data_IF_167054968022
#
_entry.id   IF_167054968022
#
_cell.length_a   1.000
_cell.length_b   1.000
_cell.length_c   1.000
_cell.angle_alpha   90.00
_cell.angle_beta   90.00
_cell.angle_gamma   90.00
#
_symmetry.space_group_name_H-M   'P 1'
#
loop_
_entity.id
_entity.type
_entity.pdbx_description
1 polymer ?
#
# COMPACT_ATOMS: atom_id res chain seq x y z
N UNK A 1 -10.62 -6.08 -16.81
CA UNK A 1 -11.29 -5.79 -15.20
C UNK A 1 -12.83 -6.77 -15.28
N UNK A 2 -13.86 -6.36 -15.72
CA UNK A 2 -15.08 -7.29 -15.58
C UNK A 2 -14.61 -8.39 -15.32
N UNK A 3 -13.97 -8.98 -16.10
CA UNK A 3 -14.04 -10.81 -15.75
C UNK A 3 -13.19 -11.05 -14.42
N UNK A 4 -12.30 -10.65 -14.31
CA UNK A 4 -11.58 -10.49 -13.00
C UNK A 4 -12.82 -10.27 -11.82
N UNK A 5 -13.45 -9.47 -11.63
CA UNK A 5 -14.10 -9.16 -11.08
C UNK A 5 -15.33 -9.83 -10.67
N UNK A 6 -15.59 -10.10 -11.69
CA UNK A 6 -16.79 -11.32 -11.55
C UNK A 6 -16.41 -13.12 -11.14
N UNK A 7 -15.10 -12.81 -11.30
CA UNK A 7 -14.11 -14.31 -10.46
C UNK A 7 -13.62 -13.66 -9.34
N UNK A 8 -13.73 -12.86 -8.94
CA UNK A 8 -13.14 -13.01 -7.35
C UNK A 8 -11.71 -12.88 -7.43
N UNK A 9 -11.59 -12.07 -8.39
CA UNK A 9 -9.71 -11.95 -8.66
C UNK A 9 -9.85 -10.41 -7.77
N UNK A 10 -8.54 -10.07 -7.62
CA UNK A 10 -8.10 -8.94 -6.68
C UNK A 10 -6.83 -8.22 -8.13
N UNK A 11 -7.14 -6.92 -8.02
CA UNK A 11 -5.86 -6.38 -8.26
C UNK A 11 -4.66 -6.01 -7.65
N UNK A 12 -3.48 -6.13 -7.53
CA UNK A 12 -2.56 -5.84 -6.49
C UNK A 12 -2.06 -4.85 -6.95
N UNK A 13 -1.43 -3.19 -6.77
CA UNK A 13 -1.62 -2.48 -7.36
C UNK A 13 -0.24 -1.90 -6.36
N UNK A 14 0.70 -0.98 -7.15
CA UNK A 14 1.43 -0.11 -6.37
C UNK A 14 1.72 1.16 -6.93
N UNK A 15 1.35 1.74 -5.69
CA UNK A 15 -0.01 3.39 -5.79
C UNK A 15 1.04 4.20 -5.85
N UNK A 16 2.44 4.25 -5.61
CA UNK A 16 3.48 4.82 -5.85
C UNK A 16 3.49 6.72 -6.90
N UNK A 17 2.86 6.23 -8.30
CA UNK A 17 2.43 6.77 -9.28
C UNK A 17 3.89 7.50 -9.97
N UNK A 18 4.39 6.57 -10.02
CA UNK A 18 5.70 6.44 -10.65
C UNK A 18 5.73 4.65 -11.64
N UNK A 19 5.06 3.57 -11.06
CA UNK A 19 4.94 2.39 -11.62
C UNK A 19 3.77 2.39 -12.25
N UNK A 20 2.79 3.05 -11.36
CA UNK A 20 1.32 3.21 -12.25
C UNK A 20 1.01 4.69 -12.45
N UNK A 21 0.52 5.39 -13.51
CA UNK A 21 0.05 6.29 -13.30
C UNK A 21 -0.79 7.27 -12.96
N UNK A 22 -1.35 7.88 -12.24
CA UNK A 22 -2.40 8.18 -11.04
C UNK A 22 -3.79 8.29 -11.85
N UNK A 23 -3.48 8.58 -13.60
CA UNK A 23 -4.89 8.22 -14.18
C UNK A 23 -5.56 6.23 -14.22
N UNK A 24 -4.77 5.34 -14.48
CA UNK A 24 -4.44 4.36 -14.85
C UNK A 24 -4.83 3.95 -13.64
N UNK A 25 -4.66 4.43 -12.24
CA UNK A 25 -4.62 4.05 -10.87
C UNK A 25 -6.52 3.91 -10.91
N UNK A 26 -7.11 5.28 -10.99
CA UNK A 26 -8.48 5.96 -11.47
C UNK A 26 -9.16 4.97 -11.68
N UNK A 27 -8.68 4.60 -13.24
CA UNK A 27 -9.52 3.58 -13.79
C UNK A 27 -9.54 2.08 -13.11
N UNK A 28 -8.64 2.03 -12.76
CA UNK A 28 -8.25 0.70 -11.57
C UNK A 28 -9.04 0.12 -10.74
N UNK A 29 -8.78 1.16 -9.78
CA UNK A 29 -9.92 1.46 -8.77
C UNK A 29 -11.63 1.60 -9.21
N UNK A 30 -11.85 2.05 -10.09
CA UNK A 30 -13.19 2.73 -10.23
C UNK A 30 -14.16 1.45 -10.83
N UNK A 31 -13.22 0.45 -11.90
CA UNK A 31 -13.32 -0.92 -12.60
C UNK A 31 -13.77 -2.19 -11.77
N UNK A 32 -12.51 -2.38 -10.49
CA UNK A 32 -12.30 -3.11 -9.59
C UNK A 32 -13.51 -2.80 -8.45
N UNK A 33 -14.06 -1.76 -7.97
CA UNK A 33 -14.79 -1.73 -7.19
C UNK A 33 -14.28 -1.90 -5.91
N UNK A 34 -14.90 -1.28 -5.09
CA UNK A 34 -14.24 -0.88 -3.23
C UNK A 34 -13.82 -2.60 -3.02
N UNK A 35 -14.38 -4.00 -3.61
CA UNK A 35 -13.21 -4.70 -2.46
C UNK A 35 -12.44 -5.67 -3.33
N UNK A 36 -12.32 -5.02 -4.93
CA UNK A 36 -11.21 -6.05 -6.16
C UNK A 36 -9.65 -5.25 -6.14
N UNK A 37 -9.65 -4.26 -5.25
CA UNK A 37 -7.94 -3.65 -4.96
C UNK A 37 -7.46 -4.63 -3.85
N UNK A 38 -6.49 -3.89 -3.97
CA UNK A 38 -5.17 -4.19 -2.99
C UNK A 38 -4.05 -3.42 -3.19
N UNK A 39 -3.79 -2.71 -1.84
CA UNK A 39 -2.83 -1.88 -2.33
C UNK A 39 -1.31 -2.42 -2.07
N UNK A 40 -0.30 -2.82 -2.37
CA UNK A 40 1.28 -3.36 -2.12
C UNK A 40 2.07 -2.14 -2.21
N UNK A 41 3.33 -2.78 -1.73
CA UNK A 41 4.32 -1.45 -1.83
C UNK A 41 5.46 -2.59 -2.55
N UNK A 42 5.56 -3.48 -2.50
CA UNK A 42 6.64 -4.10 -3.59
C UNK A 42 7.99 -3.54 -3.06
N UNK A 43 8.14 -3.61 -1.77
CA UNK A 43 9.32 -2.18 -1.47
C UNK A 43 10.78 -3.57 -1.32
N UNK A 44 11.63 -3.15 -1.68
CA UNK A 44 13.14 -3.43 -1.55
C UNK A 44 14.17 -3.03 -0.16
N UNK A 45 14.59 -3.64 0.24
CA UNK A 45 15.63 -3.37 1.75
C UNK A 45 16.08 -1.71 1.37
N UNK A 46 16.25 -1.11 0.50
CA UNK A 46 16.42 0.10 0.60
C UNK A 46 14.97 1.27 1.11
N UNK A 47 14.04 0.77 0.88
CA UNK A 47 12.88 1.20 1.85
C UNK A 47 12.77 2.29 2.76
N UNK A 48 13.24 3.33 2.84
CA UNK A 48 12.99 4.11 4.35
C UNK A 48 14.41 4.37 4.39
N UNK A 49 15.38 3.70 3.87
CA UNK A 49 16.70 4.22 3.68
C UNK A 49 17.07 5.94 2.62
N UNK A 50 18.46 6.21 3.37
CA UNK A 50 18.89 7.64 1.70
C UNK A 50 18.71 7.07 0.43
N UNK A 51 19.01 7.62 -0.74
CA UNK A 51 19.30 7.80 -1.30
C UNK A 51 20.77 6.99 -1.66
N UNK A 52 20.94 5.88 -2.55
CA UNK A 52 22.16 5.49 -2.76
C UNK A 52 22.50 4.32 -3.45
N UNK A 53 23.22 3.29 -3.35
CA UNK A 53 23.56 2.19 -3.99
C UNK A 53 23.05 0.93 -3.37
N UNK A 54 21.72 0.19 -3.67
CA UNK A 54 22.01 -0.68 -3.37
C UNK A 54 22.49 -2.10 -4.01
N UNK A 55 21.31 -3.49 -3.36
CA UNK A 55 21.65 -4.72 -4.05
C UNK A 55 20.37 -5.35 -4.10
N UNK A 56 19.80 -5.78 -5.38
CA UNK A 56 18.30 -6.81 -5.02
C UNK A 56 18.80 -7.72 -5.81
N UNK A 57 19.28 -9.05 -5.19
CA UNK A 57 19.06 -10.55 -5.67
C UNK A 57 20.66 -10.34 -6.07
N UNK A 58 21.82 -9.87 -6.23
CA UNK A 58 22.43 -9.85 -6.87
C UNK A 58 22.72 -8.61 -7.84
N UNK A 59 22.10 -7.68 -8.14
CA UNK A 59 21.87 -6.88 -9.08
C UNK A 59 22.27 -5.51 -8.69
N UNK A 60 22.95 -4.69 -9.02
CA UNK A 60 23.08 -3.15 -8.39
C UNK A 60 21.23 -2.74 -8.67
N UNK A 61 21.14 -1.58 -7.66
CA UNK A 61 20.26 -1.10 -7.40
C UNK A 61 20.27 0.46 -7.28
N UNK A 62 20.05 1.26 -8.25
CA UNK A 62 20.35 3.01 -7.70
C UNK A 62 19.20 3.78 -7.06
N UNK A 63 19.10 3.97 -5.52
CA UNK A 63 18.49 4.67 -5.25
C UNK A 63 17.97 6.33 -5.64
N UNK A 64 17.54 7.13 -6.33
CA UNK A 64 17.81 8.33 -6.25
C UNK A 64 16.27 9.05 -6.79
N UNK A 65 16.11 9.91 -5.95
CA UNK A 65 14.85 10.80 -5.62
C UNK A 65 13.72 9.66 -5.00
N UNK A 66 14.01 8.72 -4.35
CA UNK A 66 13.08 7.63 -4.00
C UNK A 66 13.01 6.75 -4.83
N UNK A 67 13.45 6.57 -6.20
CA UNK A 67 13.47 5.54 -7.15
C UNK A 67 14.35 4.80 -7.26
N UNK A 68 13.91 4.09 -7.33
CA UNK A 68 14.83 2.34 -8.00
C UNK A 68 15.07 1.89 -9.35
N UNK A 69 15.97 2.26 -9.61
CA UNK A 69 16.84 1.85 -11.05
C UNK A 69 17.79 1.02 -11.16
N UNK A 70 17.71 0.14 -12.24
CA UNK A 70 18.66 -0.43 -12.88
C UNK A 70 19.63 0.39 -13.70
N UNK A 71 20.71 0.43 -13.93
CA UNK A 71 22.11 0.98 -14.72
C UNK A 71 21.42 1.22 -16.03
N UNK A 72 20.63 1.08 -16.33
CA UNK A 72 19.50 0.86 -18.37
C UNK A 72 18.81 1.85 -17.17
N UNK A 73 18.55 2.21 -16.71
CA UNK A 73 16.83 3.22 -16.07
C UNK A 73 16.00 2.14 -15.85
N UNK A 74 15.67 0.95 -15.78
CA UNK A 74 14.78 0.29 -15.92
C UNK A 74 14.31 0.32 -14.84
N UNK A 75 13.17 -0.02 -13.90
CA UNK A 75 12.63 -0.19 -12.55
C UNK A 75 12.80 -1.52 -11.99
N UNK A 76 13.61 -1.46 -10.29
CA UNK A 76 13.93 -2.32 -10.23
C UNK A 76 12.92 -2.50 -9.24
N UNK A 77 12.51 -2.01 -8.35
CA UNK A 77 11.64 -2.24 -7.25
C UNK A 77 10.83 -0.55 -6.19
N UNK A 78 10.22 -1.27 -5.79
CA UNK A 78 9.35 0.05 -5.06
C UNK A 78 10.69 0.48 -3.51
N UNK A 79 10.49 1.91 -3.16
CA UNK A 79 11.63 2.31 -1.95
C UNK A 79 10.23 3.33 -1.07
N UNK A 80 8.77 2.96 -1.60
CA UNK A 80 7.37 3.30 -0.65
C UNK A 80 6.94 1.95 0.36
N UNK A 81 6.23 2.39 1.06
CA UNK A 81 5.71 1.52 2.14
C UNK A 81 3.84 1.61 2.05
N UNK A 82 3.02 0.80 2.38
CA UNK A 82 1.91 0.85 2.35
C UNK A 82 0.82 1.79 2.48
N UNK A 83 1.25 2.93 3.74
CA UNK A 83 0.85 3.80 4.38
C UNK A 83 1.23 5.37 3.62
N UNK A 84 2.31 5.25 2.58
CA UNK A 84 2.37 6.42 1.73
C UNK A 84 1.67 6.34 0.49
N UNK A 85 1.55 4.64 0.01
CA UNK A 85 1.15 4.43 -1.21
C UNK A 85 -0.85 4.69 -0.51
N UNK A 86 -0.86 4.12 0.48
CA UNK A 86 -2.33 4.53 1.25
C UNK A 86 -2.75 6.40 0.30
N UNK A 87 -2.15 7.45 1.27
CA UNK A 87 -2.25 8.55 1.23
C UNK A 87 -2.05 9.07 -0.33
N UNK A 88 -1.17 8.62 -1.23
CA UNK A 88 -0.80 8.95 -2.91
C UNK A 88 -1.99 8.51 -3.11
N UNK A 89 -2.76 7.51 -3.35
CA UNK A 89 -4.48 7.27 -3.91
C UNK A 89 -5.16 8.21 -3.01
N UNK A 90 -5.38 8.79 -2.01
CA UNK A 90 -5.96 9.76 -1.80
C UNK A 90 -6.01 10.78 -2.42
N UNK A 91 -5.18 11.21 -2.51
CA UNK A 91 -4.72 12.52 -3.10
C UNK A 91 -5.05 12.34 -4.80
N UNK A 92 -4.96 10.92 -5.55
CA UNK A 92 -5.09 10.85 -6.73
C UNK A 92 -6.51 10.84 -6.92
N UNK A 93 -7.37 11.42 -6.16
CA UNK A 93 -8.84 11.34 -6.03
C UNK A 93 -9.67 10.19 -5.85
N UNK A 94 -9.30 9.17 -5.53
CA UNK A 94 -9.82 7.69 -5.37
C UNK A 94 -10.45 8.26 -3.79
N UNK A 95 -11.66 7.38 -3.01
CA UNK A 95 -12.51 7.71 -2.87
C UNK A 95 -11.67 7.15 -1.02
N UNK A 96 -11.89 8.03 -0.05
CA UNK A 96 -10.88 7.16 1.23
C UNK A 96 -11.80 5.88 1.55
N UNK A 97 -12.73 5.82 1.60
CA UNK A 97 -13.32 4.65 2.05
C UNK A 97 -13.06 3.63 1.21
N UNK A 98 -12.52 3.81 0.22
CA UNK A 98 -12.36 2.60 -0.95
C UNK A 98 -10.46 2.49 -0.99
N UNK A 99 -9.49 3.45 -0.36
CA UNK A 99 -8.90 3.34 -0.31
C UNK A 99 -8.09 3.04 0.98
N UNK A 100 -9.08 3.43 2.27
CA UNK A 100 -8.79 2.37 3.24
C UNK A 100 -8.77 0.89 2.82
N UNK A 101 -10.26 0.47 2.50
CA UNK A 101 -10.51 -0.95 2.41
C UNK A 101 -9.35 -2.00 1.36
N UNK A 102 -8.64 -1.42 0.90
CA UNK A 102 -7.77 -1.61 -0.12
C UNK A 102 -6.64 -1.81 0.37
N UNK A 103 -6.42 -0.95 1.77
CA UNK A 103 -5.03 -1.40 2.44
C UNK A 103 -5.06 -2.54 3.69
N UNK A 104 -6.61 -2.29 3.61
CA UNK A 104 -6.69 -3.29 5.31
C UNK A 104 -7.81 -4.77 4.84
N UNK A 105 -8.86 -4.50 5.00
CA UNK A 105 -9.70 -5.52 4.68
C UNK A 105 -9.59 -6.20 3.91
N UNK A 106 -9.22 -5.36 2.49
CA UNK A 106 -9.05 -6.48 0.59
C UNK A 106 -8.01 -7.06 1.18
N UNK A 107 -6.94 -6.65 1.42
CA UNK A 107 -5.43 -7.69 1.60
C UNK A 107 -5.69 -8.74 2.45
N UNK A 108 -6.50 -8.49 3.83
CA UNK A 108 -6.91 -9.63 4.78
C UNK A 108 -7.38 -10.59 4.31
N UNK A 109 -8.57 -10.23 3.33
CA UNK A 109 -9.58 -11.15 2.56
C UNK A 109 -8.47 -12.24 1.57
N UNK A 110 -7.97 -11.29 0.52
CA UNK A 110 -6.82 -11.71 -0.22
C UNK A 110 -6.25 -13.06 -0.25
N UNK A 111 -5.63 -13.09 1.30
CA UNK A 111 -4.54 -14.10 1.91
C UNK A 111 -5.83 -14.85 3.12
N UNK A 112 -6.98 -14.67 3.18
CA UNK A 112 -7.83 -15.07 4.28
C UNK A 112 -7.61 -15.03 5.67
N UNK A 113 -7.46 -13.91 5.89
CA UNK A 113 -6.90 -13.63 7.53
C UNK A 113 -7.59 -12.74 8.22
N UNK A 114 -9.04 -12.54 7.53
CA UNK A 114 -10.06 -11.44 7.78
C UNK A 114 -10.78 -11.13 9.04
N UNK A 115 -10.71 -12.89 9.38
CA UNK A 115 -11.65 -13.62 10.66
C UNK A 115 -10.79 -12.83 11.71
N UNK A 116 -9.33 -12.56 11.43
CA UNK A 116 -8.51 -11.98 12.64
C UNK A 116 -7.94 -10.73 12.69
N UNK A 117 -7.89 -10.09 11.46
CA UNK A 117 -7.25 -8.45 11.04
C UNK A 117 -8.07 -8.09 9.59
N UNK A 118 -7.86 -6.58 9.47
CA UNK A 118 -7.93 -6.12 8.36
C UNK A 118 -9.76 -5.19 8.68
N UNK A 119 -10.11 -4.91 9.95
CA UNK A 119 -11.37 -4.42 10.28
C UNK A 119 -11.49 -4.64 11.86
N UNK A 120 -12.12 -2.97 12.79
CA UNK A 120 -12.48 -2.87 14.18
C UNK A 120 -13.73 -3.70 14.12
N UNK A 121 -13.09 -5.11 15.15
CA UNK A 121 -14.38 -5.62 14.94
C UNK A 121 -14.06 -6.59 16.19
N UNK A 122 -15.24 -6.80 17.18
CA UNK A 122 -15.39 -7.77 18.76
C UNK A 122 -14.17 -9.05 18.29
N UNK A 123 -13.46 -9.36 18.64
CA UNK A 123 -12.75 -10.84 18.62
C UNK A 123 -11.36 -10.78 17.94
N UNK A 124 -11.17 -9.63 16.97
CA UNK A 124 -10.32 -9.48 16.04
C UNK A 124 -8.83 -8.60 16.65
N UNK A 125 -8.02 -9.08 16.09
CA UNK A 125 -6.34 -8.48 16.43
C UNK A 125 -6.50 -6.79 17.14
N UNK A 126 -6.50 -6.25 17.62
CA UNK A 126 -6.27 -5.07 18.00
C UNK A 126 -5.36 -4.28 16.86
N UNK A 127 -4.87 -4.64 15.99
CA UNK A 127 -3.90 -3.53 14.69
C UNK A 127 -4.47 -2.09 14.26
N UNK A 128 -4.28 -1.14 14.68
CA UNK A 128 -5.06 0.46 14.71
C UNK A 128 -3.92 1.12 14.37
N UNK A 129 -4.24 1.82 13.31
CA UNK A 129 -3.63 3.04 13.14
C UNK A 129 -4.96 4.66 13.31
N UNK A 130 -3.97 5.25 13.92
CA UNK A 130 -4.89 6.65 14.72
C UNK A 130 -4.12 8.08 13.72
N UNK A 131 -4.37 7.88 13.10
CA UNK A 131 -4.36 9.81 11.88
C UNK A 131 -4.94 10.65 12.28
N UNK A 132 -4.86 11.95 12.31
CA UNK A 132 -5.38 13.18 12.14
C UNK A 132 -5.56 13.60 10.59
N UNK A 133 -6.77 14.16 10.45
CA UNK A 133 -7.34 14.99 8.95
C UNK A 133 -6.29 14.68 8.29
N UNK A 134 -4.57 14.97 8.38
CA UNK A 134 -3.81 15.74 7.31
C UNK A 134 -3.03 14.04 7.40
N UNK A 135 -3.57 12.69 7.45
CA UNK A 135 -2.66 11.64 7.77
C UNK A 135 -1.41 11.76 8.48
N UNK A 136 -1.25 12.65 9.33
CA UNK A 136 -0.48 12.28 9.77
C UNK A 136 -0.44 11.52 11.87
N UNK A 137 0.51 10.14 11.47
CA UNK A 137 0.51 9.52 12.57
C UNK A 137 0.49 9.64 14.06
N UNK A 138 -0.55 9.51 14.87
CA UNK A 138 -1.04 9.62 16.21
C UNK A 138 -1.01 8.70 17.05
N UNK A 139 -1.49 7.53 17.09
CA UNK A 139 -1.24 6.40 17.65
C UNK A 139 -0.91 5.04 16.41
N UNK A 140 -0.08 3.91 16.85
CA UNK A 140 0.17 3.06 16.35
C UNK A 140 -0.33 1.86 17.35
N UNK A 141 -1.39 1.04 17.40
CA UNK A 141 -1.15 -0.45 18.33
C UNK A 141 -0.70 -1.65 17.48
N UNK A 142 -0.38 -2.43 17.94
CA UNK A 142 -0.26 -3.87 17.14
C UNK A 142 -0.62 -4.83 18.29
N UNK A 143 -1.82 -5.59 18.09
CA UNK A 143 -2.22 -6.45 18.80
C UNK A 143 -2.31 -6.26 20.63
N UNK A 144 -3.22 -4.73 20.18
CA UNK A 144 -3.76 -4.56 21.48
C UNK A 144 -2.27 -3.66 22.33
N UNK A 145 -1.30 -3.79 21.64
CA UNK A 145 -0.05 -2.79 22.24
C UNK A 145 -0.06 -1.61 21.71
N UNK A 146 -0.07 -0.51 22.18
CA UNK A 146 0.35 0.67 22.00
C UNK A 146 2.16 0.38 21.66
N UNK A 147 2.18 1.34 20.15
CA UNK A 147 3.75 0.81 19.89
C UNK A 147 4.65 2.54 19.57
N UNK A 148 3.53 2.80 18.59
CA UNK A 148 4.01 4.99 19.10
C UNK A 148 2.70 5.66 19.75
N UNK A 149 3.02 6.47 20.36
CA UNK A 149 2.00 7.58 20.62
C UNK A 149 2.32 9.10 21.07
N UNK A 150 2.16 9.50 20.04
CA UNK A 150 2.09 10.94 19.20
C UNK A 150 0.92 11.81 19.54
N UNK A 151 -0.14 11.51 20.58
CA UNK A 151 -1.57 12.53 21.19
C UNK A 151 -1.34 14.14 21.80
#
# INVERSE_FOLDING_TARGET
>A
FDVGRANGVRAELICDGFHIHPATLRIAFREMGEDGTVIISDSMKAAGCPDGDYDLGGQPVYVRDGKALLADGTIAASTSNVYKELKNVISFGIPEKQAVKSATINPAKAIRVDDKTGSIEEGKLADILVVDKDYNIKLVIVKGEIKVNNL
#
